data_IF_457279035782
#
_entry.id   IF_457279035782
#
_cell.length_a   1.000
_cell.length_b   1.000
_cell.length_c   1.000
_cell.angle_alpha   90.00
_cell.angle_beta   90.00
_cell.angle_gamma   90.00
#
_symmetry.space_group_name_H-M   'P 1'
#
loop_
_entity.id
_entity.type
_entity.pdbx_description
1 polymer ?
#
# COMPACT_ATOMS: atom_id res chain seq x y z
N UNK A 1 21.08 -6.72 24.36
CA UNK A 1 20.74 -5.33 23.86
C UNK A 1 20.87 -4.39 25.24
N UNK A 2 21.31 -2.89 24.80
CA UNK A 2 20.83 -2.19 25.81
C UNK A 2 19.89 -1.55 25.55
N UNK A 3 19.54 -1.13 26.94
CA UNK A 3 17.97 -0.65 26.22
C UNK A 3 18.24 0.35 25.67
N UNK A 4 18.67 1.90 25.09
CA UNK A 4 19.25 2.88 24.26
C UNK A 4 19.11 2.10 23.15
N UNK A 5 19.68 0.65 22.56
CA UNK A 5 19.92 0.17 21.31
C UNK A 5 18.06 -0.25 21.06
N UNK A 6 17.23 -0.57 21.74
CA UNK A 6 16.07 -0.56 21.76
C UNK A 6 15.06 0.18 21.72
N UNK A 7 15.23 1.00 22.03
CA UNK A 7 14.85 2.51 22.12
C UNK A 7 14.88 3.23 20.20
N UNK A 8 15.93 3.07 19.80
CA UNK A 8 16.58 3.16 18.17
C UNK A 8 16.11 2.27 17.12
N UNK A 9 15.80 1.29 17.62
CA UNK A 9 15.26 -0.15 16.71
C UNK A 9 14.04 0.45 16.77
N UNK A 10 13.18 0.45 17.98
CA UNK A 10 11.60 1.03 17.57
C UNK A 10 11.31 2.25 17.40
N UNK A 11 12.45 3.68 17.28
CA UNK A 11 12.24 4.25 16.39
C UNK A 11 12.55 4.51 14.68
N UNK A 12 13.23 3.66 14.45
CA UNK A 12 13.55 3.34 12.77
C UNK A 12 12.51 2.37 12.11
N UNK A 13 12.18 1.22 12.84
CA UNK A 13 10.77 0.59 12.83
C UNK A 13 9.44 1.63 12.59
N UNK A 14 9.50 3.02 13.39
CA UNK A 14 8.36 3.59 13.49
C UNK A 14 8.48 4.50 12.28
N UNK A 15 9.71 4.73 11.74
CA UNK A 15 10.11 5.93 10.90
C UNK A 15 11.11 5.53 9.85
N UNK A 16 11.02 4.58 8.87
CA UNK A 16 11.74 3.83 8.30
C UNK A 16 12.62 4.57 7.27
N UNK A 17 11.83 5.73 6.82
CA UNK A 17 12.47 6.69 6.12
C UNK A 17 13.16 7.99 6.57
N UNK A 18 12.72 7.86 7.79
CA UNK A 18 12.58 9.29 8.55
C UNK A 18 11.62 10.05 8.63
N UNK A 19 11.63 11.24 9.37
CA UNK A 19 10.37 11.87 9.42
C UNK A 19 10.41 12.90 8.19
N UNK A 20 8.93 13.21 7.71
CA UNK A 20 8.63 14.54 7.06
C UNK A 20 9.18 15.82 7.45
N UNK A 21 10.10 16.28 6.20
CA UNK A 21 10.47 17.50 6.59
C UNK A 21 9.67 18.51 5.86
N UNK A 22 8.97 19.41 6.87
CA UNK A 22 8.20 20.56 6.02
C UNK A 22 8.64 22.05 5.59
N UNK A 23 7.91 23.06 5.00
CA UNK A 23 8.98 23.98 4.37
C UNK A 23 10.09 24.35 3.35
N UNK A 24 9.61 22.92 2.80
CA UNK A 24 11.27 22.69 1.70
C UNK A 24 10.08 23.42 0.62
N UNK A 25 11.40 23.73 -0.24
CA UNK A 25 10.89 24.02 -1.55
C UNK A 25 11.34 23.22 -2.58
N UNK A 26 10.57 22.77 -3.64
CA UNK A 26 10.70 21.80 -4.19
C UNK A 26 11.16 22.77 -6.15
N UNK A 27 11.61 21.68 -6.72
CA UNK A 27 11.90 22.10 -8.01
C UNK A 27 10.73 21.06 -8.69
N UNK A 28 11.02 21.85 -9.94
CA UNK A 28 9.40 21.02 -10.87
C UNK A 28 9.68 19.91 -11.69
N UNK A 29 11.42 19.17 -11.51
CA UNK A 29 11.58 17.80 -10.92
C UNK A 29 11.29 17.35 -9.98
N UNK A 30 11.39 17.78 -9.20
CA UNK A 30 10.96 17.19 -7.65
C UNK A 30 9.17 16.71 -7.60
N UNK A 31 8.46 17.79 -7.76
CA UNK A 31 7.33 17.78 -8.58
C UNK A 31 6.70 16.95 -9.24
N UNK A 32 7.19 16.26 -10.05
CA UNK A 32 6.90 15.67 -10.94
C UNK A 32 6.98 14.19 -10.40
N UNK A 33 8.45 13.63 -10.15
CA UNK A 33 8.94 12.46 -9.10
C UNK A 33 7.59 12.34 -7.85
N UNK A 34 7.50 13.31 -7.36
CA UNK A 34 5.83 13.04 -6.38
C UNK A 34 4.64 13.11 -6.84
N UNK A 35 4.34 13.59 -8.50
CA UNK A 35 2.99 13.04 -8.51
C UNK A 35 3.55 11.57 -9.04
N UNK A 36 4.90 11.43 -9.91
CA UNK A 36 4.80 9.64 -10.14
C UNK A 36 4.49 8.93 -9.03
N UNK A 37 5.36 9.21 -7.99
CA UNK A 37 4.61 8.38 -6.56
C UNK A 37 3.86 8.13 -6.35
N UNK A 38 2.81 9.00 -6.58
CA UNK A 38 1.45 8.95 -6.53
C UNK A 38 0.90 8.06 -7.61
N UNK A 39 1.17 8.36 -8.74
CA UNK A 39 0.57 7.58 -10.11
C UNK A 39 0.31 5.67 -10.20
N UNK A 40 2.06 5.46 -9.39
CA UNK A 40 2.33 4.29 -9.18
C UNK A 40 1.87 3.66 -7.87
N UNK A 41 1.69 4.31 -7.36
CA UNK A 41 1.86 3.60 -5.84
C UNK A 41 0.95 2.31 -5.66
N UNK A 42 -0.85 2.71 -6.12
CA UNK A 42 -1.39 1.64 -5.67
C UNK A 42 -0.89 0.31 -6.73
N UNK A 43 -0.37 0.59 -7.91
CA UNK A 43 0.49 -0.53 -8.48
C UNK A 43 1.32 -1.43 -7.52
N UNK A 44 2.45 -0.61 -7.03
CA UNK A 44 3.39 -0.94 -6.10
C UNK A 44 3.18 -1.44 -5.22
N UNK A 45 1.92 -1.09 -4.04
CA UNK A 45 1.28 -1.70 -2.91
C UNK A 45 0.61 -3.14 -3.38
N UNK A 46 0.11 -3.30 -4.20
CA UNK A 46 -0.68 -4.44 -4.88
C UNK A 46 0.40 -5.13 -5.01
N UNK A 47 1.60 -5.21 -5.78
CA UNK A 47 3.10 -5.93 -6.08
C UNK A 47 3.46 -6.23 -4.58
N UNK A 48 3.55 -5.42 -3.31
CA UNK A 48 4.35 -6.08 -2.51
C UNK A 48 3.58 -6.55 -1.65
N UNK A 49 2.07 -6.75 -1.75
CA UNK A 49 0.57 -7.51 -0.61
C UNK A 49 0.80 -8.99 -2.15
N UNK A 50 1.34 -8.85 -2.70
CA UNK A 50 1.56 -10.41 -3.54
C UNK A 50 1.89 -11.38 -2.46
N UNK A 51 1.64 -12.54 -2.89
CA UNK A 51 2.07 -13.58 -2.00
C UNK A 51 1.59 -13.68 -0.39
N UNK A 52 1.15 -12.62 0.07
CA UNK A 52 1.10 -12.70 1.46
C UNK A 52 -0.14 -13.04 1.47
N UNK A 53 -0.32 -14.25 2.92
CA UNK A 53 -1.44 -15.04 3.11
C UNK A 53 -1.82 -13.72 4.51
N UNK A 54 -3.37 -14.63 4.95
CA UNK A 54 -4.48 -13.90 5.87
C UNK A 54 -3.25 -13.54 7.25
N UNK A 55 -2.65 -14.40 7.41
CA UNK A 55 -1.69 -14.81 8.44
C UNK A 55 -0.88 -13.76 8.76
N UNK A 56 -0.89 -13.31 7.37
CA UNK A 56 0.91 -12.18 7.60
C UNK A 56 0.21 -10.59 7.33
N UNK A 57 -1.21 -11.00 6.84
CA UNK A 57 -1.52 -9.04 6.81
C UNK A 57 -2.15 -8.73 8.37
N UNK A 58 -2.25 -10.04 9.25
CA UNK A 58 -2.44 -9.77 11.12
C UNK A 58 -1.44 -9.42 11.23
N UNK A 59 -0.24 -9.67 10.76
CA UNK A 59 0.81 -9.22 11.67
C UNK A 59 1.16 -7.82 11.83
N UNK A 60 1.89 -7.34 12.78
CA UNK A 60 1.77 -5.70 13.24
C UNK A 60 3.34 -5.27 12.36
N UNK A 61 3.54 -4.56 11.90
CA UNK A 61 4.84 -3.69 11.55
C UNK A 61 5.76 -3.53 12.67
N UNK A 62 5.41 -3.58 13.53
CA UNK A 62 6.38 -3.32 14.73
C UNK A 62 5.46 -3.37 16.00
N UNK A 63 6.26 -3.63 17.23
CA UNK A 63 5.09 -4.12 18.36
C UNK A 63 4.58 -2.71 18.94
N UNK A 64 3.23 -3.07 19.37
CA UNK A 64 2.45 -2.02 19.35
C UNK A 64 2.09 -1.09 18.35
N UNK A 65 2.36 -1.56 16.92
CA UNK A 65 1.86 -1.02 15.46
C UNK A 65 0.70 -1.59 15.20
N UNK A 66 0.69 -0.94 13.81
CA UNK A 66 -1.25 -1.22 13.34
C UNK A 66 -0.45 -3.21 12.44
N UNK A 67 -1.67 -3.27 12.18
CA UNK A 67 -1.24 -4.58 11.27
C UNK A 67 -0.84 -4.26 9.82
N UNK A 68 -0.72 -4.93 8.98
CA UNK A 68 -0.70 -4.78 7.22
C UNK A 68 -2.10 -4.41 7.21
N UNK A 69 -2.76 -4.83 7.34
CA UNK A 69 -4.56 -4.79 7.09
C UNK A 69 -4.96 -3.73 7.29
N UNK A 70 -4.64 -3.26 8.62
CA UNK A 70 -4.60 -1.65 8.98
C UNK A 70 -4.46 -0.47 8.32
N UNK A 71 -3.14 -1.20 7.80
CA UNK A 71 -1.87 -0.25 7.12
C UNK A 71 -2.95 0.21 5.97
N UNK A 72 -3.09 -0.72 5.24
CA UNK A 72 -3.55 -0.74 3.75
C UNK A 72 -4.91 0.41 3.83
N UNK A 73 -6.04 -0.48 5.00
CA UNK A 73 -6.99 0.29 4.90
C UNK A 73 -6.54 2.04 5.74
N UNK A 74 -6.06 2.05 6.55
CA UNK A 74 -5.33 3.83 5.97
C UNK A 74 -5.23 4.55 6.09
N UNK A 75 -4.22 3.54 4.00
CA UNK A 75 -3.71 4.49 2.95
C UNK A 75 -5.20 5.04 2.17
N UNK A 76 -5.95 3.75 2.26
CA UNK A 76 -7.56 4.11 1.67
C UNK A 76 -7.87 5.47 2.05
N UNK A 77 -8.27 5.54 3.18
CA UNK A 77 -8.91 6.32 4.14
C UNK A 77 -7.78 7.65 4.31
N UNK A 78 -6.84 7.73 4.27
CA UNK A 78 -5.85 9.11 4.35
C UNK A 78 -5.84 9.33 2.52
N UNK A 79 -5.86 8.63 1.53
CA UNK A 79 -5.61 9.11 0.52
C UNK A 79 -7.29 9.95 0.36
N UNK A 80 -8.37 9.16 0.64
CA UNK A 80 -9.61 9.66 0.26
C UNK A 80 -9.55 11.11 0.75
N UNK A 81 -8.97 11.62 1.58
CA UNK A 81 -9.05 12.88 2.59
C UNK A 81 -8.24 13.47 2.11
N UNK A 82 -6.91 13.24 1.50
CA UNK A 82 -6.43 13.62 1.04
C UNK A 82 -6.71 14.18 -1.17
N UNK A 83 -7.40 13.39 -1.42
CA UNK A 83 -7.85 14.24 -2.78
C UNK A 83 -9.04 14.99 -2.34
N UNK A 84 -10.15 15.11 -1.10
CA UNK A 84 -11.10 15.95 -1.02
C UNK A 84 -10.09 16.87 -0.96
N UNK A 85 -9.22 17.47 0.01
CA UNK A 85 -8.55 18.49 0.44
C UNK A 85 -8.10 19.04 -0.24
N UNK A 86 -7.47 18.46 -1.47
CA UNK A 86 -6.60 18.84 -2.72
C UNK A 86 -7.96 19.79 -3.51
N UNK A 87 -9.46 19.12 -3.70
CA UNK A 87 -10.06 19.71 -4.38
C UNK A 87 -10.21 21.12 -4.36
N UNK A 88 -11.20 20.60 -2.05
CA UNK A 88 -11.60 22.08 -1.98
C UNK A 88 -10.45 23.49 -1.85
N UNK A 89 -9.30 23.16 -1.39
CA UNK A 89 -7.42 23.96 -1.81
C UNK A 89 -8.31 24.39 -3.09
N UNK A 90 -8.56 23.65 -4.63
CA UNK A 90 -9.09 24.70 -5.62
C UNK A 90 -9.79 24.83 -5.76
N UNK A 91 -11.24 24.60 -5.31
CA UNK A 91 -12.31 25.46 -5.48
C UNK A 91 -12.71 26.84 -4.51
N UNK A 92 -11.57 26.53 -3.40
CA UNK A 92 -12.06 27.18 -2.67
C UNK A 92 -10.87 28.39 -1.85
N UNK A 93 -11.22 29.73 -0.91
CA UNK A 93 -9.99 30.38 -0.98
C UNK A 93 -9.87 29.71 0.81
N UNK A 94 -8.53 29.26 0.65
CA UNK A 94 -8.22 29.16 2.12
C UNK A 94 -8.81 28.40 3.25
N UNK A 95 -9.06 27.06 2.42
CA UNK A 95 -10.24 26.14 3.33
C UNK A 95 -9.61 25.70 4.15
N UNK A 96 -10.53 25.93 5.60
CA UNK A 96 -10.06 25.07 6.83
C UNK A 96 -10.75 23.26 6.32
N UNK A 97 -9.69 22.85 6.57
CA UNK A 97 -9.65 21.01 6.27
C UNK A 97 -10.43 20.75 7.60
N UNK A 98 -10.76 19.33 7.29
CA UNK A 98 -11.77 18.67 8.53
C UNK A 98 -10.26 17.41 9.16
N UNK A 99 -9.56 17.93 10.28
CA UNK A 99 -9.00 16.47 10.61
C UNK A 99 -9.65 15.47 10.64
N UNK A 100 -9.38 14.11 11.10
CA UNK A 100 -9.99 12.91 11.60
C UNK A 100 -9.07 12.14 12.72
N UNK A 101 -9.54 11.22 13.48
CA UNK A 101 -8.65 10.81 14.58
C UNK A 101 -8.26 9.05 13.48
N UNK A 102 -7.02 9.31 12.71
CA UNK A 102 -6.58 7.88 12.52
C UNK A 102 -6.69 6.56 13.31
N UNK A 103 -6.18 6.84 14.44
CA UNK A 103 -6.28 5.80 15.29
C UNK A 103 -7.69 5.23 15.55
N UNK A 104 -8.75 6.20 16.08
CA UNK A 104 -10.09 5.41 16.02
C UNK A 104 -10.81 4.49 15.15
N UNK A 105 -10.03 5.46 13.77
CA UNK A 105 -10.47 4.89 11.93
C UNK A 105 -10.17 3.15 12.08
N UNK A 106 -8.83 3.53 12.68
CA UNK A 106 -8.22 1.82 12.18
C UNK A 106 -8.60 0.83 13.52
N UNK A 107 -8.95 1.42 14.20
CA UNK A 107 -9.98 0.49 15.03
C UNK A 107 -11.33 -0.23 14.87
N UNK A 108 -11.81 0.51 13.80
CA UNK A 108 -12.89 0.21 13.65
C UNK A 108 -13.39 -1.26 12.92
N UNK A 109 -14.63 -2.16 13.01
CA UNK A 109 -14.59 -3.83 12.62
C UNK A 109 -14.28 -3.75 11.17
N UNK A 110 -14.11 -3.12 9.78
CA UNK A 110 -14.06 -3.32 8.74
C UNK A 110 -12.75 -2.53 8.08
N UNK A 111 -11.86 -1.82 8.73
CA UNK A 111 -10.05 -2.10 9.28
C UNK A 111 -9.70 -3.28 9.42
N UNK A 112 -10.17 -4.08 10.80
CA UNK A 112 -9.60 -5.12 10.95
C UNK A 112 -10.05 -6.55 10.69
N UNK A 113 -10.66 -6.50 9.74
CA UNK A 113 -11.73 -7.69 8.84
C UNK A 113 -11.58 -7.53 7.62
N UNK A 114 -11.90 -6.70 6.87
CA UNK A 114 -12.10 -6.69 5.63
C UNK A 114 -10.86 -7.36 4.49
N UNK A 115 -10.93 -7.69 3.53
CA UNK A 115 -9.77 -8.10 2.38
C UNK A 115 -9.32 -7.29 2.41
N UNK A 116 -8.24 -6.76 2.22
CA UNK A 116 -7.52 -5.59 1.41
C UNK A 116 -7.08 -4.91 -0.10
N UNK A 117 -8.02 -6.00 -0.66
CA UNK A 117 -8.23 -5.66 -2.12
C UNK A 117 -9.26 -4.62 -1.99
N UNK A 118 -10.34 -4.62 -1.27
CA UNK A 118 -11.56 -3.25 -1.25
C UNK A 118 -10.48 -2.30 -1.44
N UNK A 119 -9.65 -1.94 -0.47
CA UNK A 119 -8.79 -0.59 -0.18
C UNK A 119 -8.29 -0.38 -1.01
N UNK A 120 -7.13 -1.37 -2.04
CA UNK A 120 -6.66 -1.13 -3.46
C UNK A 120 -7.35 -0.97 -4.17
N UNK A 121 -8.62 -1.41 -4.44
CA UNK A 121 -9.78 -0.72 -5.60
C UNK A 121 -9.72 0.56 -5.19
N UNK A 122 -10.43 1.08 -3.99
CA UNK A 122 -10.21 2.19 -3.44
C UNK A 122 -9.21 2.88 -4.47
N UNK A 123 -8.00 2.96 -3.27
CA UNK A 123 -6.63 3.03 -3.83
C UNK A 123 -6.60 3.54 -5.36
N UNK A 124 -6.91 2.48 -5.59
CA UNK A 124 -6.67 2.44 -7.33
C UNK A 124 -7.60 3.69 -8.78
N UNK A 125 -8.47 3.26 -7.91
CA UNK A 125 -9.47 4.72 -8.16
C UNK A 125 -9.46 6.07 -7.94
N UNK A 126 -9.28 6.08 -6.36
CA UNK A 126 -8.34 7.27 -6.44
C UNK A 126 -7.23 8.26 -6.65
N UNK A 127 -6.42 7.40 -7.17
CA UNK A 127 -5.12 8.03 -7.41
C UNK A 127 -5.13 8.06 -8.56
N UNK A 128 -5.92 7.45 -9.72
CA UNK A 128 -6.54 7.74 -10.88
C UNK A 128 -6.66 9.17 -10.94
N UNK A 129 -7.84 9.63 -9.97
CA UNK A 129 -8.51 10.72 -10.27
C UNK A 129 -7.31 11.85 -9.65
N UNK A 130 -6.67 11.64 -8.55
CA UNK A 130 -5.95 12.36 -8.11
C UNK A 130 -4.46 13.08 -9.10
N UNK A 131 -4.11 11.97 -9.99
CA UNK A 131 -2.79 12.36 -10.54
C UNK A 131 -3.61 13.13 -12.17
N UNK A 132 -4.56 12.64 -12.34
CA UNK A 132 -5.40 13.75 -13.72
C UNK A 132 -5.52 15.10 -12.79
N UNK A 133 -5.57 15.53 -11.75
CA UNK A 133 -5.66 16.52 -11.60
C UNK A 133 -4.54 17.46 -11.12
N UNK A 134 -3.45 16.40 -10.56
CA UNK A 134 -1.82 17.09 -9.72
C UNK A 134 -1.61 17.57 -11.98
N UNK A 135 -1.25 16.72 -12.49
CA UNK A 135 -1.14 16.59 -13.87
C UNK A 135 -1.33 17.65 -14.42
N UNK A 136 -2.13 18.38 -14.30
CA UNK A 136 -2.98 19.56 -14.85
C UNK A 136 -2.98 21.11 -14.24
N UNK A 137 -2.40 20.43 -12.67
CA UNK A 137 -1.76 21.68 -12.06
C UNK A 137 -0.55 22.82 -12.42
N UNK A 138 -0.98 24.21 -12.45
CA UNK A 138 0.52 24.73 -12.69
C UNK A 138 0.71 25.10 -10.78
N UNK A 139 2.29 25.84 -11.66
CA UNK A 139 2.45 26.80 -10.18
C UNK A 139 1.39 27.60 -9.32
N UNK A 140 0.67 28.41 -9.83
CA UNK A 140 -0.23 28.74 -8.95
C UNK A 140 -1.15 28.08 -8.39
N UNK A 141 -1.64 27.04 -9.15
CA UNK A 141 -2.87 25.97 -8.30
C UNK A 141 -1.91 24.97 -7.47
N UNK A 142 -0.20 24.57 -7.67
CA UNK A 142 0.11 24.37 -6.34
C UNK A 142 0.72 25.24 -5.18
N UNK A 143 0.73 26.67 -5.18
CA UNK A 143 0.94 27.99 -4.51
C UNK A 143 -0.62 27.87 -3.58
N UNK A 144 -1.74 27.46 -4.31
CA UNK A 144 -2.82 27.56 -3.29
C UNK A 144 -2.66 26.44 -1.95
N UNK A 145 -3.88 27.44 -1.30
CA UNK A 145 -3.60 26.46 0.34
C UNK A 145 -4.55 26.49 1.11
N UNK A 146 -4.15 25.40 1.45
CA UNK A 146 -5.18 25.08 2.67
C UNK A 146 -4.92 25.44 4.01
N UNK A 147 -6.05 25.43 5.52
CA UNK A 147 -5.63 25.77 6.74
C UNK A 147 -5.87 24.50 7.60
N UNK A 148 -4.98 23.64 8.32
CA UNK A 148 -4.77 22.15 8.78
C UNK A 148 -4.76 23.18 10.55
N UNK A 149 -6.20 22.93 10.95
CA UNK A 149 -6.37 23.18 12.51
C UNK A 149 -5.68 22.67 13.58
N UNK A 150 -5.35 21.64 13.50
CA UNK A 150 -4.61 20.70 13.98
C UNK A 150 -2.84 21.77 14.37
N UNK A 151 -2.43 21.83 12.75
CA UNK A 151 -0.95 22.53 12.82
C UNK A 151 -1.52 23.98 13.01
N UNK A 152 -2.50 24.34 13.06
CA UNK A 152 -2.56 25.94 13.42
C UNK A 152 -1.49 26.87 12.45
N UNK A 153 -1.71 26.18 10.73
CA UNK A 153 -0.78 26.83 9.91
C UNK A 153 -1.32 26.28 8.61
N UNK A 154 -1.08 27.17 7.40
CA UNK A 154 -1.34 27.24 6.35
C UNK A 154 -0.25 26.43 5.54
N UNK A 155 -0.83 25.27 4.96
CA UNK A 155 -0.06 24.59 4.01
C UNK A 155 -0.56 24.85 2.49
N UNK A 156 0.82 24.87 1.49
CA UNK A 156 0.36 24.85 0.09
C UNK A 156 -0.16 23.35 -0.76
N UNK A 157 -0.72 23.23 -1.64
CA UNK A 157 -0.87 22.14 -2.15
C UNK A 157 0.53 21.34 -2.67
N UNK A 158 1.27 21.86 -2.85
CA UNK A 158 3.11 21.02 -3.45
C UNK A 158 3.37 20.87 -2.07
N UNK A 159 3.30 21.87 -0.64
CA UNK A 159 4.01 20.94 0.91
C UNK A 159 2.98 19.72 1.18
N UNK A 160 1.35 19.40 0.59
CA UNK A 160 0.67 18.71 0.89
C UNK A 160 0.67 17.38 -0.38
N UNK A 161 1.20 17.69 -1.25
CA UNK A 161 1.79 16.33 -2.43
C UNK A 161 2.95 15.96 -2.03
N UNK A 162 4.02 16.49 -1.54
CA UNK A 162 5.31 15.87 -0.71
C UNK A 162 4.79 14.96 0.92
N UNK A 163 3.82 15.63 1.54
CA UNK A 163 3.63 14.95 2.19
C UNK A 163 3.35 13.66 1.78
N UNK A 164 2.59 13.28 1.03
CA UNK A 164 1.72 12.48 0.63
C UNK A 164 2.64 11.24 -0.31
N UNK A 165 3.37 11.95 -1.09
CA UNK A 165 4.15 10.98 -2.01
C UNK A 165 5.97 10.37 -0.26
N UNK A 166 5.58 11.32 0.71
CA UNK A 166 6.26 10.10 1.93
C UNK A 166 5.79 9.55 2.43
N UNK A 167 4.20 9.79 2.86
CA UNK A 167 3.17 8.97 3.02
C UNK A 167 3.35 7.43 2.43
N UNK A 168 3.29 7.97 1.33
CA UNK A 168 2.84 6.31 0.65
C UNK A 168 4.78 5.75 0.83
N UNK A 169 5.63 6.13 0.93
CA UNK A 169 6.52 5.64 0.80
C UNK A 169 6.82 4.82 2.29
N UNK A 170 6.26 5.63 2.78
CA UNK A 170 6.80 5.83 4.25
C UNK A 170 5.76 4.10 5.00
N UNK A 171 4.62 4.18 4.47
CA UNK A 171 3.92 3.55 5.10
C UNK A 171 4.18 1.51 4.17
N UNK A 172 4.69 2.09 3.06
CA UNK A 172 5.52 0.77 1.74
C UNK A 172 6.26 0.36 2.78
N UNK A 173 7.37 0.93 3.39
CA UNK A 173 8.50 0.28 4.07
C UNK A 173 7.77 -0.28 5.28
N UNK A 174 6.63 0.26 5.80
CA UNK A 174 6.05 -0.43 7.18
C UNK A 174 5.61 -1.83 6.64
N UNK A 175 5.26 -1.87 5.27
CA UNK A 175 4.66 -3.43 4.91
C UNK A 175 6.04 -4.45 4.90
N UNK A 176 6.83 -3.53 4.13
CA UNK A 176 7.81 -3.83 3.77
C UNK A 176 9.06 -4.62 5.02
N UNK A 177 8.38 -4.18 5.72
CA UNK A 177 9.41 -4.64 7.17
C UNK A 177 9.11 -6.17 7.73
N UNK A 178 7.61 -5.66 7.73
CA UNK A 178 7.02 -7.76 7.57
C UNK A 178 7.52 -8.56 6.69
N UNK A 179 7.02 -7.59 5.62
CA UNK A 179 7.59 -9.00 4.41
C UNK A 179 8.87 -9.64 4.15
N UNK A 180 10.08 -8.54 4.89
CA UNK A 180 11.42 -9.14 5.23
C UNK A 180 11.59 -10.08 6.54
N UNK A 181 10.48 -10.02 7.14
CA UNK A 181 10.32 -10.92 8.09
C UNK A 181 9.69 -12.13 7.90
N UNK A 182 8.95 -11.99 7.14
CA UNK A 182 8.50 -13.88 6.97
C UNK A 182 9.39 -14.66 6.27
N UNK A 183 9.15 -16.26 6.36
CA UNK A 183 10.05 -16.98 6.14
C UNK A 183 10.52 -17.36 4.44
N UNK A 184 11.55 -17.38 3.49
CA UNK A 184 11.81 -17.76 2.35
C UNK A 184 10.04 -18.47 2.49
N UNK A 185 9.19 -17.89 0.52
CA UNK A 185 8.41 -19.17 0.37
C UNK A 185 9.38 -20.51 0.00
N UNK A 186 8.98 -21.70 0.67
CA UNK A 186 9.06 -22.88 0.45
C UNK A 186 9.11 -23.39 -1.02
N UNK A 187 10.82 -23.33 -1.48
CA UNK A 187 10.75 -23.46 -2.83
C UNK A 187 9.46 -25.03 -3.15
N UNK A 188 8.87 -24.53 -4.16
CA UNK A 188 8.05 -25.53 -4.64
C UNK A 188 8.57 -26.97 -5.06
N UNK A 189 9.08 -27.92 -3.62
CA UNK A 189 9.29 -29.34 -3.99
C UNK A 189 8.76 -29.93 -5.31
N UNK A 190 9.99 -29.99 -6.82
CA UNK A 190 9.11 -30.78 -8.51
C UNK A 190 8.99 -31.62 -7.51
N UNK A 191 7.33 -32.31 -7.90
CA UNK A 191 7.09 -33.36 -7.86
C UNK A 191 7.37 -34.34 -8.75
N UNK A 192 8.75 -35.11 -8.73
CA UNK A 192 9.32 -35.99 -9.96
C UNK A 192 8.24 -36.99 -10.20
N UNK A 193 7.24 -36.49 -11.65
CA UNK A 193 6.41 -37.78 -12.43
C UNK A 193 7.53 -38.79 -12.01
N UNK A 194 6.75 -39.41 -11.61
CA UNK A 194 7.10 -41.07 -11.33
C UNK A 194 6.63 -42.03 -12.76
N UNK A 195 7.52 -42.62 -13.25
CA UNK A 195 6.48 -43.03 -14.71
C UNK A 195 5.78 -43.76 -14.95
N UNK A 196 4.92 -43.77 -15.45
CA UNK A 196 3.30 -44.83 -15.74
C UNK A 196 4.08 -46.39 -15.96
N UNK A 197 4.15 -46.97 -15.62
CA UNK A 197 4.26 -48.00 -15.95
C UNK A 197 2.85 -48.30 -16.82
N UNK A 198 3.35 -48.97 -18.03
CA UNK A 198 2.22 -49.59 -19.34
C UNK A 198 2.20 -50.77 -18.69
N UNK A 199 1.03 -51.22 -18.59
CA UNK A 199 -0.03 -51.98 -18.43
C UNK A 199 -0.20 -53.11 -19.81
N UNK A 200 0.40 -54.11 -19.60
CA UNK A 200 0.17 -54.98 -20.94
C UNK A 200 -0.85 -55.51 -21.69
N UNK A 201 -1.55 -55.49 -22.54
CA UNK A 201 -2.31 -56.01 -23.14
C UNK A 201 -2.40 -57.78 -23.15
N UNK A 202 -3.57 -58.33 -22.92
CA UNK A 202 -4.00 -59.49 -23.01
C UNK A 202 -3.89 -59.97 -24.38
N UNK A 203 -3.36 -60.67 -24.88
CA UNK A 203 -3.83 -61.52 -26.32
C UNK A 203 -5.31 -61.94 -26.44
N UNK A 204 -5.91 -62.03 -27.64
CA UNK A 204 -7.15 -62.84 -27.96
C UNK A 204 -7.02 -63.75 -28.29
N UNK A 205 -7.46 -64.97 -27.34
CA UNK A 205 -7.36 -66.32 -27.62
C UNK A 205 -8.38 -66.44 -28.83
N UNK A 206 -7.82 -67.56 -29.75
CA UNK A 206 -8.73 -68.62 -30.64
C UNK A 206 -9.32 -68.94 -30.52
N UNK A 207 -10.95 -68.76 -30.86
CA UNK A 207 -12.07 -69.59 -30.82
C UNK A 207 -12.19 -70.15 -32.72
N UNK A 208 -11.75 -71.40 -32.91
CA UNK A 208 -12.34 -72.28 -33.55
C UNK A 208 -13.62 -72.34 -33.43
N UNK A 209 -14.52 -72.33 -34.45
CA UNK A 209 -15.45 -73.10 -34.71
C UNK A 209 -16.01 -73.25 -36.28
N UNK A 210 -16.23 -74.64 -36.45
CA UNK A 210 -16.87 -74.88 -37.93
C UNK A 210 -18.66 -74.76 -38.02
N UNK A 211 -18.40 -75.42 -39.40
CA UNK A 211 -19.44 -75.69 -39.88
C UNK A 211 -20.49 -74.33 -40.84
N UNK A 212 -21.14 -74.42 -41.69
CA UNK A 212 -20.91 -74.95 -42.71
C UNK A 212 -20.60 -74.82 -44.18
#
# INVERSE_FOLDING_TARGET
MTQETAIQDMELRRYPIGHFEWEKQYSQEEIEQMIKTIDQFPARLKALLAGMKEEDLDKQYREGGWTVRQVVHHLADSHLNAYMRFKLALTEDKPTIKPYNEKAWAELIDCKTLPVSVSLGILSGIHARWTAILKAMDNESFNRTLFHPEHMKMHTLVEMLALYAWHCNHHYEHIQLVKKEMPAPAKAAKKKAEPAKAAAKPSPKKKSKAKS
#
